data_IF_918844130483
#
_entry.id   IF_918844130483
#
_cell.length_a   1.000
_cell.length_b   1.000
_cell.length_c   1.000
_cell.angle_alpha   90.00
_cell.angle_beta   90.00
_cell.angle_gamma   90.00
#
_symmetry.space_group_name_H-M   'P 1'
#
loop_
_entity.id
_entity.type
_entity.pdbx_description
1 polymer ?
#
# COMPACT_ATOMS: atom_id res chain seq x y z
N UNK A 1 -3.73 -0.62 11.94
CA UNK A 1 -4.65 -1.75 11.13
C UNK A 1 -4.06 -2.63 11.85
N UNK A 2 -4.26 -4.21 12.45
CA UNK A 2 -4.19 -5.52 12.81
C UNK A 2 -4.44 -6.62 11.71
N UNK A 3 -3.39 -7.11 10.92
CA UNK A 3 -3.56 -8.14 10.20
C UNK A 3 -3.32 -9.03 11.12
N UNK A 4 -4.11 -11.08 10.57
CA UNK A 4 -4.62 -12.07 11.23
C UNK A 4 -3.47 -13.00 10.31
N UNK A 5 -3.74 -13.03 8.78
CA UNK A 5 -3.43 -13.87 7.98
C UNK A 5 -2.07 -13.11 6.90
N UNK A 6 -1.17 -12.46 7.75
CA UNK A 6 -0.25 -11.95 6.53
C UNK A 6 0.54 -12.82 6.28
N UNK A 7 1.04 -14.01 7.53
CA UNK A 7 1.71 -15.45 7.32
C UNK A 7 1.18 -16.53 6.21
N UNK A 8 0.00 -16.37 6.00
CA UNK A 8 -0.99 -17.19 4.91
C UNK A 8 -1.11 -16.07 3.55
N UNK A 9 -0.39 -15.16 3.28
CA UNK A 9 -0.41 -14.34 2.29
C UNK A 9 -1.67 -13.11 1.93
N UNK A 10 -2.42 -13.21 2.61
CA UNK A 10 -3.78 -12.39 2.64
C UNK A 10 -3.54 -10.70 3.09
N UNK A 11 -2.83 -10.53 4.51
CA UNK A 11 -2.21 -9.74 4.89
C UNK A 11 -2.98 -8.55 5.03
N UNK A 12 -2.99 -7.26 4.24
CA UNK A 12 -3.73 -6.29 4.16
C UNK A 12 -4.35 -5.89 2.86
N UNK A 13 -4.42 -6.80 2.58
CA UNK A 13 -5.09 -7.30 0.81
C UNK A 13 -6.44 -6.46 1.26
N UNK A 14 -7.52 -7.09 2.23
CA UNK A 14 -9.05 -6.65 2.00
C UNK A 14 -9.32 -5.41 3.30
N UNK A 15 -8.31 -4.75 3.99
CA UNK A 15 -8.15 -4.53 5.15
C UNK A 15 -7.82 -2.76 5.59
N UNK A 16 -7.60 -2.24 3.95
CA UNK A 16 -7.14 -0.53 3.74
C UNK A 16 -8.41 0.40 3.93
N UNK A 17 -8.98 0.88 4.05
CA UNK A 17 -9.52 1.59 3.88
C UNK A 17 -9.39 3.02 2.64
N UNK A 18 -10.63 2.91 1.80
CA UNK A 18 -10.49 3.42 0.38
C UNK A 18 -9.70 4.96 0.50
N UNK A 19 -9.63 5.73 1.75
CA UNK A 19 -9.19 6.79 1.64
C UNK A 19 -7.83 7.06 2.45
N UNK A 20 -6.89 6.07 2.55
CA UNK A 20 -5.41 5.73 2.85
C UNK A 20 -4.56 6.26 2.05
N UNK A 21 -3.57 7.33 2.21
CA UNK A 21 -2.53 7.57 1.18
C UNK A 21 -1.60 6.97 1.38
N UNK A 22 -1.06 6.21 2.63
CA UNK A 22 0.11 6.08 2.94
C UNK A 22 -0.01 5.03 4.06
N UNK A 23 1.26 3.89 3.70
CA UNK A 23 0.64 2.58 4.43
C UNK A 23 2.28 2.20 4.86
N UNK A 24 2.19 2.29 5.91
CA UNK A 24 3.46 2.04 6.54
C UNK A 24 3.91 0.72 7.48
N UNK A 25 4.23 -0.61 6.53
CA UNK A 25 3.99 -2.04 7.12
C UNK A 25 4.66 -1.78 8.29
N UNK A 26 4.71 -2.58 9.44
CA UNK A 26 5.21 -3.02 10.53
C UNK A 26 5.24 -4.14 10.86
N UNK A 27 6.93 -4.73 11.02
CA UNK A 27 6.99 -6.34 10.82
C UNK A 27 8.53 -6.51 11.17
N UNK A 28 9.17 -7.87 11.27
CA UNK A 28 10.27 -8.25 11.67
C UNK A 28 11.48 -7.59 10.81
N UNK A 29 12.54 -7.61 11.07
CA UNK A 29 14.04 -7.46 9.84
C UNK A 29 14.81 -8.86 10.73
N UNK A 30 15.20 -9.84 9.54
CA UNK A 30 16.25 -11.02 10.02
C UNK A 30 17.35 -10.41 10.20
N UNK A 31 18.10 -10.98 11.44
CA UNK A 31 19.32 -10.05 11.41
C UNK A 31 20.44 -11.64 10.52
N UNK A 32 20.70 -11.34 9.62
CA UNK A 32 21.44 -12.62 8.78
C UNK A 32 22.85 -11.92 8.33
N UNK A 33 23.62 -13.18 8.18
CA UNK A 33 24.84 -12.61 7.02
C UNK A 33 24.39 -12.26 6.02
N UNK A 34 24.57 -11.16 5.22
CA UNK A 34 24.24 -10.57 4.01
C UNK A 34 22.88 -9.45 4.40
N UNK A 35 22.25 -9.41 5.42
CA UNK A 35 21.85 -8.66 5.23
C UNK A 35 22.04 -6.92 6.40
N UNK A 36 21.79 -5.77 6.34
CA UNK A 36 21.92 -4.91 6.58
C UNK A 36 21.38 -4.73 8.06
N UNK A 37 20.08 -5.18 8.15
CA UNK A 37 19.43 -5.17 9.60
C UNK A 37 20.08 -5.12 11.15
N UNK A 38 20.28 -4.85 11.90
CA UNK A 38 20.36 -5.01 13.13
C UNK A 38 19.56 -5.10 14.22
N UNK A 39 20.02 -6.12 15.27
CA UNK A 39 19.39 -6.04 17.11
C UNK A 39 19.08 -4.74 17.41
N UNK A 40 20.03 -3.80 17.03
CA UNK A 40 20.10 -2.60 17.94
C UNK A 40 19.77 -1.21 17.02
N UNK A 41 19.19 -1.54 15.94
CA UNK A 41 18.22 -0.33 15.27
C UNK A 41 17.63 -0.78 14.46
N UNK A 42 16.46 0.27 14.07
CA UNK A 42 15.42 -0.13 13.41
C UNK A 42 15.78 -0.13 11.59
N UNK A 43 15.47 -0.92 11.08
CA UNK A 43 15.49 -1.67 9.57
C UNK A 43 14.25 -0.66 8.60
N UNK A 44 14.89 0.53 7.96
CA UNK A 44 14.12 0.69 6.65
C UNK A 44 14.02 0.18 5.44
N UNK A 45 13.09 -1.04 5.11
CA UNK A 45 13.24 -1.43 3.97
C UNK A 45 13.25 -0.57 2.91
N UNK A 46 13.89 -1.04 1.45
CA UNK A 46 14.04 -0.34 0.54
C UNK A 46 13.57 -0.84 -0.46
N UNK A 47 13.19 -2.04 -0.39
CA UNK A 47 12.64 -3.34 -1.40
C UNK A 47 12.09 -4.88 -0.75
N UNK A 48 11.24 -5.02 -1.43
CA UNK A 48 10.63 -6.68 -0.59
C UNK A 48 11.18 -7.52 -2.11
N UNK A 49 10.40 -8.95 -2.09
CA UNK A 49 10.17 -9.38 -3.13
C UNK A 49 9.34 -9.30 -4.68
N UNK A 50 8.31 -8.50 -4.07
CA UNK A 50 7.28 -7.57 -4.54
C UNK A 50 7.67 -6.34 -5.54
N UNK A 51 8.79 -5.11 -4.75
CA UNK A 51 9.60 -4.50 -5.57
C UNK A 51 10.24 -3.29 -4.41
N UNK A 52 11.02 -2.38 -5.26
CA UNK A 52 10.88 -0.73 -4.96
C UNK A 52 9.44 -0.43 -3.58
N UNK A 53 10.14 -0.56 -2.54
CA UNK A 53 8.71 0.67 -1.79
C UNK A 53 8.85 2.05 -2.24
N UNK A 54 7.95 2.90 -1.68
CA UNK A 54 8.16 4.20 -1.94
C UNK A 54 8.77 5.13 -2.31
N UNK A 55 9.53 5.96 -3.60
CA UNK A 55 10.84 6.46 -3.50
C UNK A 55 10.49 7.57 -1.98
N UNK A 56 9.44 8.68 -2.29
CA UNK A 56 9.74 9.53 -1.59
C UNK A 56 9.08 9.06 -0.01
N UNK A 57 8.23 8.64 0.56
CA UNK A 57 7.84 7.67 1.64
C UNK A 57 9.37 7.01 2.55
N UNK A 58 9.74 6.19 1.92
CA UNK A 58 11.03 5.52 2.38
C UNK A 58 12.53 6.84 2.84
N UNK A 59 12.26 8.34 1.93
CA UNK A 59 13.21 8.99 2.33
C UNK A 59 12.70 10.09 3.04
N UNK A 60 11.59 10.20 3.31
CA UNK A 60 11.02 10.58 4.29
C UNK A 60 11.11 10.22 5.71
N UNK A 61 10.87 8.93 5.98
CA UNK A 61 11.14 7.76 6.86
C UNK A 61 12.73 8.12 7.29
N UNK A 62 13.65 8.11 6.59
CA UNK A 62 15.11 8.46 6.34
C UNK A 62 15.22 9.27 7.20
N UNK A 63 14.92 10.38 6.87
CA UNK A 63 14.87 11.85 7.55
C UNK A 63 14.43 12.02 8.53
N UNK A 64 13.41 11.51 8.93
CA UNK A 64 12.80 11.81 10.52
C UNK A 64 13.60 10.95 11.37
N UNK A 65 14.31 9.76 10.76
CA UNK A 65 15.05 8.94 11.69
C UNK A 65 16.22 9.65 11.23
N UNK A 66 17.32 10.42 10.68
CA UNK A 66 18.17 11.33 10.49
C UNK A 66 18.01 12.29 11.56
N UNK A 67 17.40 13.48 11.73
CA UNK A 67 16.71 14.72 12.54
C UNK A 67 16.35 14.48 13.80
N UNK A 68 16.12 12.92 14.01
CA UNK A 68 15.61 12.79 15.70
C UNK A 68 16.92 11.34 16.02
N UNK A 69 18.14 11.65 15.26
CA UNK A 69 19.40 10.95 15.40
C UNK A 69 18.96 9.20 16.37
N UNK A 70 18.29 8.80 15.10
CA UNK A 70 17.86 7.33 15.60
C UNK A 70 18.82 6.51 14.67
N UNK A 71 19.08 5.40 15.57
CA UNK A 71 19.91 4.24 15.29
C UNK A 71 18.60 3.34 14.00
N UNK A 72 18.83 3.96 12.54
CA UNK A 72 18.44 3.52 11.84
C UNK A 72 19.29 2.46 10.57
N UNK A 73 19.06 1.48 9.86
CA UNK A 73 19.63 0.72 8.78
C UNK A 73 18.78 1.05 7.23
N UNK A 74 19.41 0.93 6.11
CA UNK A 74 18.33 0.67 4.88
C UNK A 74 18.84 -0.44 4.52
N UNK A 75 17.73 -1.74 4.27
CA UNK A 75 17.87 -2.86 3.87
C UNK A 75 17.18 -3.62 3.05
N UNK A 76 17.27 -4.75 2.01
CA UNK A 76 16.61 -5.21 0.95
C UNK A 76 15.88 -6.32 1.50
N UNK A 77 15.08 -7.13 1.19
CA UNK A 77 14.21 -8.46 1.85
C UNK A 77 13.91 -9.22 0.78
N UNK A 78 14.80 -9.50 -0.55
CA UNK A 78 14.83 -10.30 -1.29
C UNK A 78 13.89 -11.51 -2.03
N UNK A 79 13.44 -12.30 -0.28
CA UNK A 79 12.88 -13.60 -0.41
C UNK A 79 11.76 -13.40 0.68
N UNK A 80 10.72 -12.35 0.70
CA UNK A 80 10.15 -11.71 1.25
C UNK A 80 9.01 -11.02 0.89
N UNK A 81 7.76 -10.88 1.12
CA UNK A 81 6.48 -10.37 0.93
C UNK A 81 6.05 -9.47 1.78
N UNK A 82 5.92 -8.45 2.02
CA UNK A 82 5.39 -7.34 2.95
C UNK A 82 3.48 -7.74 2.81
N UNK A 83 2.96 -7.35 4.40
CA UNK A 83 1.69 -6.73 4.38
C UNK A 83 1.43 -5.37 3.00
N UNK A 84 2.49 -4.72 2.56
CA UNK A 84 2.49 -3.62 1.48
C UNK A 84 2.38 -4.52 0.25
N UNK A 85 3.05 -5.42 -0.01
CA UNK A 85 2.97 -6.43 -1.12
C UNK A 85 1.35 -6.87 -1.16
N UNK A 86 0.78 -7.62 -0.31
CA UNK A 86 -0.66 -8.08 -0.39
C UNK A 86 -1.49 -6.64 -0.69
N UNK A 87 -1.14 -5.41 -0.02
CA UNK A 87 -2.34 -4.21 -0.17
C UNK A 87 -1.94 -4.05 -1.60
N UNK A 88 -0.80 -3.80 -2.60
CA UNK A 88 -0.78 -3.15 -3.65
C UNK A 88 -0.91 -4.52 -4.68
N UNK A 89 -0.96 -5.95 -4.76
CA UNK A 89 -1.23 -7.01 -5.51
C UNK A 89 -3.37 -6.57 -5.67
N UNK A 90 -3.91 -6.41 -4.21
CA UNK A 90 -5.44 -6.44 -4.01
C UNK A 90 -5.89 -5.09 -5.11
N UNK A 91 -5.10 -4.23 -5.19
CA UNK A 91 -5.10 -2.96 -5.91
C UNK A 91 -5.38 -1.57 -5.29
N UNK A 92 -4.70 -1.59 -4.10
CA UNK A 92 -5.05 -0.47 -3.34
C UNK A 92 -3.96 0.31 -4.24
N UNK A 93 -4.24 1.60 -4.65
CA UNK A 93 -3.31 2.84 -5.16
C UNK A 93 -3.17 3.86 -3.91
N UNK A 94 -1.75 2.98 -3.12
CA UNK A 94 -1.47 3.89 -1.86
C UNK A 94 0.30 3.70 -2.26
N UNK A 95 0.58 4.82 -1.54
CA UNK A 95 2.50 5.09 -1.31
C UNK A 95 3.04 3.69 -0.24
N UNK A 96 3.29 2.83 -0.12
CA UNK A 96 3.82 2.09 0.65
C UNK A 96 5.31 2.14 1.62
N UNK A 97 5.69 1.71 2.26
CA UNK A 97 6.61 1.61 3.27
C UNK A 97 6.98 0.39 4.20
N UNK A 98 7.97 -0.18 4.58
CA UNK A 98 8.27 -1.09 5.32
C UNK A 98 8.99 -0.19 6.24
N UNK A 99 8.75 -0.31 7.78
CA UNK A 99 9.54 0.01 9.27
C UNK A 99 9.74 -1.67 9.96
N UNK A 100 10.71 -1.93 10.20
CA UNK A 100 10.87 -2.97 10.74
C UNK A 100 12.08 -3.12 11.72
N UNK A 101 11.78 -3.86 12.86
CA UNK A 101 12.45 -4.35 14.10
C UNK A 101 13.94 -5.31 13.98
N UNK A 102 15.02 -5.26 14.18
CA UNK A 102 16.08 -6.78 14.36
C UNK A 102 15.90 -7.76 14.80
N UNK A 103 15.47 -8.75 14.18
CA UNK A 103 14.99 -10.15 15.03
C UNK A 103 15.39 -11.29 14.26
N UNK A 104 16.52 -11.84 15.56
CA UNK A 104 17.13 -13.62 15.34
C UNK A 104 16.16 -14.59 15.80
N UNK A 105 16.44 -15.62 14.49
CA UNK A 105 15.54 -17.03 14.19
C UNK A 105 14.15 -16.93 14.19
N UNK A 106 13.34 -15.81 13.66
CA UNK A 106 11.99 -15.51 13.29
C UNK A 106 11.12 -17.13 12.75
N UNK A 107 9.80 -17.19 13.04
CA UNK A 107 9.60 -18.76 12.94
C UNK A 107 9.85 -19.51 13.91
N UNK A 108 10.87 -19.08 14.78
CA UNK A 108 11.58 -20.49 15.48
C UNK A 108 10.99 -19.60 17.16
N UNK A 109 12.63 -19.47 17.65
CA UNK A 109 12.34 -18.85 19.48
C UNK A 109 13.13 -17.74 18.69
N UNK A 110 12.23 -16.27 18.99
CA UNK A 110 12.32 -15.20 18.48
C UNK A 110 13.30 -14.43 18.94
N UNK A 111 14.76 -13.75 19.22
CA UNK A 111 14.98 -12.44 19.98
C UNK A 111 15.34 -11.25 19.42
N UNK A 112 15.07 -10.21 19.85
CA UNK A 112 15.36 -9.09 19.61
C UNK A 112 15.63 -8.41 20.53
N UNK A 113 16.90 -6.71 20.44
CA UNK A 113 16.62 -6.36 21.53
C UNK A 113 16.12 -5.14 21.59
N UNK A 114 15.45 -4.53 22.92
CA UNK A 114 15.31 -3.78 22.79
C UNK A 114 15.42 -2.24 22.69
N UNK A 115 16.77 -1.98 22.44
CA UNK A 115 17.00 -1.04 21.42
C UNK A 115 16.50 -0.68 20.20
N UNK A 116 16.36 -1.73 18.85
CA UNK A 116 15.79 -1.95 18.10
C UNK A 116 14.27 -1.22 18.08
N UNK A 117 13.69 -1.58 19.27
CA UNK A 117 11.87 -1.53 19.54
C UNK A 117 11.87 -0.16 20.19
N UNK A 118 12.92 0.41 20.94
CA UNK A 118 12.94 1.52 21.19
C UNK A 118 12.81 3.16 20.07
N UNK A 119 14.21 2.67 18.74
CA UNK A 119 14.34 3.33 17.53
C UNK A 119 13.04 3.15 16.67
N UNK A 120 12.64 2.03 16.99
CA UNK A 120 10.90 2.14 15.80
C UNK A 120 9.99 2.47 16.48
N UNK A 121 9.93 2.57 17.25
CA UNK A 121 8.80 3.34 18.78
C UNK A 121 9.14 5.12 18.17
N UNK A 122 10.30 5.52 18.59
CA UNK A 122 10.65 6.62 17.81
C UNK A 122 10.40 7.55 16.89
N UNK A 123 11.14 6.43 16.03
CA UNK A 123 10.68 6.54 14.40
C UNK A 123 8.84 7.00 13.92
N UNK A 124 8.32 5.89 14.75
CA UNK A 124 6.80 6.22 14.25
C UNK A 124 6.01 6.92 14.92
N UNK A 125 6.69 7.54 16.31
CA UNK A 125 6.06 8.93 16.82
C UNK A 125 6.38 10.14 15.95
N UNK A 126 7.78 9.94 15.21
CA UNK A 126 8.25 10.73 14.47
C UNK A 126 7.57 11.13 13.29
N UNK A 127 6.98 9.92 12.67
CA UNK A 127 5.80 9.84 11.69
C UNK A 127 4.79 10.26 12.09
N UNK A 128 4.12 9.64 12.87
CA UNK A 128 3.04 9.95 13.28
C UNK A 128 2.52 11.64 13.21
N UNK A 129 3.07 12.24 14.16
CA UNK A 129 3.61 13.89 14.06
C UNK A 129 3.73 14.66 12.90
N UNK A 130 4.53 14.27 11.82
CA UNK A 130 5.09 14.56 10.65
C UNK A 130 3.93 14.68 9.71
N UNK A 131 4.19 16.15 9.05
CA UNK A 131 3.00 15.93 7.72
C UNK A 131 3.33 15.14 6.69
N UNK A 132 1.86 14.83 6.01
CA UNK A 132 2.20 13.28 5.12
C UNK A 132 3.16 14.05 3.98
N UNK A 133 4.13 12.84 3.20
CA UNK A 133 4.59 13.24 2.13
C UNK A 133 4.33 13.89 1.23
N UNK A 134 3.24 13.67 0.58
CA UNK A 134 2.53 15.19 -0.43
C UNK A 134 1.63 16.50 1.20
N UNK A 135 1.21 16.99 0.39
CA UNK A 135 0.36 18.37 1.53
C UNK A 135 -0.87 18.07 0.55
N UNK A 136 -0.99 17.49 -0.47
CA UNK A 136 -1.88 17.30 -1.10
C UNK A 136 -2.82 16.02 0.08
N UNK A 137 -2.05 15.32 0.85
CA UNK A 137 -2.82 14.26 1.06
C UNK A 137 -3.51 14.34 3.15
N UNK A 138 -3.12 15.83 3.27
CA UNK A 138 -3.30 16.13 4.37
C UNK A 138 -5.01 16.61 4.49
N UNK A 139 -5.36 17.00 3.20
CA UNK A 139 -6.75 17.44 3.06
C UNK A 139 -7.73 15.84 3.27
N UNK A 140 -8.67 15.47 4.13
CA UNK A 140 -9.37 14.74 3.21
C UNK A 140 -9.86 14.34 2.12
N UNK A 141 -10.14 13.50 1.51
CA UNK A 141 -10.59 13.77 0.39
C UNK A 141 -12.33 13.79 0.55
N UNK A 142 -12.44 14.96 0.10
CA UNK A 142 -13.93 15.15 -0.03
C UNK A 142 -13.70 14.78 -1.47
N UNK A 143 -14.68 13.49 -1.62
CA UNK A 143 -14.96 12.38 -2.89
C UNK A 143 -16.03 13.38 -3.78
N UNK A 144 -15.90 14.58 -4.44
CA UNK A 144 -16.23 14.94 -5.49
C UNK A 144 -15.91 14.10 -6.97
N UNK A 145 -16.61 13.47 -7.45
CA UNK A 145 -16.41 12.41 -8.43
C UNK A 145 -16.88 13.25 -9.57
N UNK A 146 -17.06 15.20 -9.98
CA UNK A 146 -16.99 15.93 -10.48
C UNK A 146 -16.13 15.87 -11.38
N UNK A 147 -14.88 15.53 -10.85
CA UNK A 147 -13.41 15.26 -11.60
C UNK A 147 -13.32 13.89 -12.31
N UNK A 148 -14.02 12.89 -12.35
CA UNK A 148 -13.80 11.75 -13.53
C UNK A 148 -15.13 12.28 -14.42
N UNK A 149 -14.13 11.82 -16.03
CA UNK A 149 -15.22 11.63 -16.99
C UNK A 149 -16.55 10.92 -16.83
N UNK A 150 -17.59 11.93 -16.87
CA UNK A 150 -18.69 11.81 -17.18
C UNK A 150 -18.55 10.80 -18.39
N UNK A 151 -19.48 9.42 -18.51
CA UNK A 151 -20.02 9.06 -19.95
C UNK A 151 -20.79 10.20 -20.17
N UNK A 152 -20.98 10.16 -21.78
CA UNK A 152 -22.09 11.04 -22.36
C UNK A 152 -23.09 10.72 -21.74
N UNK A 153 -23.98 10.96 -21.36
CA UNK A 153 -25.35 10.24 -21.22
C UNK A 153 -26.31 10.26 -22.61
N UNK A 154 -25.80 9.55 -23.04
CA UNK A 154 -26.66 9.41 -24.68
C UNK A 154 -28.25 8.88 -24.26
N UNK A 155 -29.47 9.13 -24.91
CA UNK A 155 -30.32 8.20 -23.92
C UNK A 155 -30.59 6.56 -24.75
N UNK A 156 -29.88 6.30 -25.58
CA UNK A 156 -29.89 5.28 -26.05
C UNK A 156 -28.96 4.17 -25.00
N UNK A 157 -27.98 4.37 -24.38
CA UNK A 157 -27.38 3.70 -23.24
C UNK A 157 -28.35 4.02 -22.07
N UNK A 158 -28.79 3.82 -21.53
CA UNK A 158 -29.82 4.11 -20.61
C UNK A 158 -31.27 3.12 -20.89
N UNK A 159 -31.05 2.41 -22.31
CA UNK A 159 -32.54 1.43 -22.09
C UNK A 159 -32.05 0.47 -22.15
N UNK A 160 -32.73 -0.34 -21.45
CA UNK A 160 -32.71 -1.90 -21.26
C UNK A 160 -32.54 -2.72 -22.26
N UNK A 161 -33.11 -2.09 -23.29
CA UNK A 161 -33.59 -3.14 -24.74
C UNK A 161 -32.25 -2.59 -26.13
N UNK A 162 -31.88 -2.97 -26.19
CA UNK A 162 -30.74 -3.07 -27.52
C UNK A 162 -31.81 -2.72 -28.38
N UNK A 163 -31.69 -1.57 -28.97
CA UNK A 163 -32.99 -0.93 -30.31
C UNK A 163 -32.23 -1.58 -31.57
N UNK A 164 -32.84 -3.17 -31.96
CA UNK A 164 -32.86 -3.75 -33.00
C UNK A 164 -33.63 -3.04 -33.58
N UNK A 165 -33.52 -2.82 -35.29
CA UNK A 165 -34.29 -2.20 -36.38
C UNK A 165 -35.74 -3.62 -36.30
N UNK A 166 -36.63 -2.91 -36.50
CA UNK A 166 -37.87 -3.97 -36.62
C UNK A 166 -37.76 -4.94 -37.89
N UNK A 167 -38.90 -5.93 -37.99
CA UNK A 167 -38.26 -6.95 -38.57
C UNK A 167 -39.01 -6.35 -40.49
N UNK A 168 -39.87 -5.51 -40.56
CA UNK A 168 -40.49 -4.61 -41.21
C UNK A 168 -39.27 -3.71 -41.42
N UNK A 169 -38.65 -2.91 -40.96
CA UNK A 169 -37.87 -2.09 -41.34
C UNK A 169 -36.62 -3.08 -42.17
N UNK A 170 -36.53 -3.79 -42.22
CA UNK A 170 -35.35 -4.51 -42.64
C UNK A 170 -35.97 -5.07 -44.13
N UNK A 171 -37.45 -6.03 -43.94
CA UNK A 171 -37.36 -6.92 -44.66
C UNK A 171 -38.78 -5.75 -46.13
N UNK A 172 -39.26 -4.72 -45.63
CA UNK A 172 -39.98 -4.15 -46.42
C UNK A 172 -41.61 -4.85 -46.26
N UNK A 173 -41.82 -3.75 -46.34
CA UNK A 173 -43.95 -3.95 -46.47
C UNK A 173 -44.22 -4.37 -47.17
N UNK A 174 -44.79 -5.77 -47.57
CA UNK A 174 -45.27 -6.28 -48.52
C UNK A 174 -46.41 -6.03 -48.58
N UNK A 175 -46.28 -5.29 -50.22
CA UNK A 175 -47.82 -4.54 -50.27
C UNK A 175 -48.82 -5.30 -50.48
N UNK A 176 -50.04 -5.55 -49.71
CA UNK A 176 -51.00 -6.79 -50.10
C UNK A 176 -51.88 -5.61 -50.56
N UNK A 177 -52.27 -6.09 -51.98
CA UNK A 177 -52.75 -5.59 -53.23
C UNK A 177 -54.37 -6.44 -53.27
#
# INVERSE_FOLDING_TARGET
LFTITEETGSGAAAALPWDVSEFVGIDIAPVAPGQHSSEHAVSIAMQDSGGPYDYHLSRHLLRLASDNELPARRDLFRYYFSDAHSAVTAGHDIRTALLAFGCDATHGYERTHIDSLAALSRLLGAYILSPPVFASDAQPATGSLDRFSHQLEHDTQMESDTRVPSVDSLVGQRSEN
#
